data_IF_023603691207
#
_entry.id   IF_023603691207
#
_cell.length_a   1.000
_cell.length_b   1.000
_cell.length_c   1.000
_cell.angle_alpha   90.00
_cell.angle_beta   90.00
_cell.angle_gamma   90.00
#
_symmetry.space_group_name_H-M   'P 1'
#
loop_
_entity.id
_entity.type
_entity.pdbx_description
1 polymer ?
#
# COMPACT_ATOMS: atom_id res chain seq x y z
N UNK A 1 -16.26 -14.34 5.70
CA UNK A 1 -14.71 -13.75 6.07
C UNK A 1 -14.64 -12.58 6.46
N UNK A 2 -14.48 -11.73 7.60
CA UNK A 2 -14.53 -10.46 7.81
C UNK A 2 -12.91 -10.60 8.17
N UNK A 3 -12.49 -9.67 6.72
CA UNK A 3 -10.85 -9.49 6.40
C UNK A 3 -10.20 -8.21 7.80
N UNK A 4 -9.62 -8.79 8.62
CA UNK A 4 -9.48 -8.20 9.48
C UNK A 4 -7.76 -7.74 8.85
N UNK A 5 -7.61 -6.69 8.92
CA UNK A 5 -5.74 -6.29 8.93
C UNK A 5 -5.58 -6.55 10.05
N UNK A 6 -3.71 -6.75 10.33
CA UNK A 6 -2.77 -6.68 10.92
C UNK A 6 -1.60 -6.26 10.95
N UNK A 7 -1.08 -5.46 11.64
CA UNK A 7 0.38 -4.69 12.11
C UNK A 7 1.20 -5.23 13.14
N UNK A 8 2.03 -5.46 13.00
CA UNK A 8 3.13 -5.35 14.29
C UNK A 8 4.73 -5.09 13.56
N UNK A 9 5.65 -5.23 14.97
CA UNK A 9 6.80 -4.44 15.22
C UNK A 9 6.94 -2.89 15.29
N UNK A 10 7.77 -2.11 14.22
CA UNK A 10 8.10 -0.82 14.59
C UNK A 10 6.89 0.06 14.10
N UNK A 11 6.42 1.40 14.86
CA UNK A 11 5.77 1.81 14.46
C UNK A 11 4.21 0.71 13.94
N UNK A 12 3.89 -0.29 14.52
CA UNK A 12 2.48 -1.05 14.12
C UNK A 12 1.48 -0.30 14.12
N UNK A 13 1.28 0.32 14.93
CA UNK A 13 0.18 1.59 14.80
C UNK A 13 -0.45 2.35 14.07
N UNK A 14 0.69 3.33 13.54
CA UNK A 14 0.29 3.94 12.49
C UNK A 14 0.20 2.89 11.02
N UNK A 15 0.85 1.77 10.93
CA UNK A 15 0.62 0.68 9.98
C UNK A 15 -0.56 0.71 9.94
N UNK A 16 -1.55 -0.09 11.17
CA UNK A 16 -2.77 -0.36 11.28
C UNK A 16 -3.78 0.80 10.91
N UNK A 17 -3.54 1.54 11.47
CA UNK A 17 -4.72 2.97 11.32
C UNK A 17 -4.86 2.91 9.80
N UNK A 18 -3.46 2.82 9.18
CA UNK A 18 -3.65 3.07 7.52
C UNK A 18 -4.05 2.01 7.44
N UNK A 19 -3.48 1.04 7.60
CA UNK A 19 -4.42 -0.08 6.53
C UNK A 19 -6.14 -0.34 7.26
N UNK A 20 -6.54 -0.14 8.37
CA UNK A 20 -7.89 -0.08 8.62
C UNK A 20 -8.48 1.13 7.92
N UNK A 21 -8.29 2.23 7.20
CA UNK A 21 -8.39 3.38 7.15
C UNK A 21 -8.78 3.26 5.46
N UNK A 22 -7.81 2.27 4.77
CA UNK A 22 -7.64 2.14 3.07
C UNK A 22 -8.25 0.83 3.36
N UNK A 23 -8.68 -0.23 3.67
CA UNK A 23 -8.91 -1.61 3.33
C UNK A 23 -9.97 -1.58 2.61
N UNK A 24 -10.45 -2.51 1.73
CA UNK A 24 -11.60 -2.60 1.34
C UNK A 24 -12.19 -4.06 1.21
N UNK A 25 -13.50 -4.19 1.44
CA UNK A 25 -13.96 -6.04 1.18
C UNK A 25 -13.59 -6.15 -0.17
N UNK A 26 -13.28 -7.20 -0.78
CA UNK A 26 -12.97 -8.10 -2.09
C UNK A 26 -12.15 -7.44 -2.72
N UNK A 27 -10.99 -6.43 -2.13
CA UNK A 27 -9.36 -6.31 -3.01
C UNK A 27 -9.40 -7.32 -3.81
N UNK A 28 -9.06 -7.10 -5.02
CA UNK A 28 -8.54 -7.88 -5.45
C UNK A 28 -7.00 -7.78 -5.48
N UNK A 29 -6.29 -8.65 -5.87
CA UNK A 29 -4.57 -9.23 -5.43
C UNK A 29 -3.93 -8.01 -5.38
N UNK A 30 -3.70 -7.39 -6.77
CA UNK A 30 -2.90 -6.21 -7.08
C UNK A 30 -3.31 -4.91 -5.84
N UNK A 31 -4.82 -4.92 -5.45
CA UNK A 31 -5.17 -3.68 -4.72
C UNK A 31 -4.41 -3.79 -4.06
N UNK A 32 -4.62 -5.54 -2.89
CA UNK A 32 -4.28 -5.87 -1.88
C UNK A 32 -2.47 -5.28 -1.61
N UNK A 33 -1.90 -5.94 -2.59
CA UNK A 33 -0.19 -5.84 -2.31
C UNK A 33 -0.14 -4.45 -2.60
N UNK A 34 -0.90 -3.60 -3.57
CA UNK A 34 -0.64 -2.06 -3.61
C UNK A 34 -1.06 -1.46 -1.84
N UNK A 35 -1.63 -1.65 -1.44
CA UNK A 35 -2.17 -1.04 -0.14
C UNK A 35 -0.84 -1.47 0.79
N UNK A 36 -0.62 -2.62 1.01
CA UNK A 36 0.21 -3.40 1.60
C UNK A 36 1.41 -2.76 1.48
N UNK A 37 1.98 -2.12 0.43
CA UNK A 37 3.32 -1.77 -0.08
C UNK A 37 3.23 -0.22 0.45
N UNK A 38 2.05 0.33 0.35
CA UNK A 38 1.50 2.00 0.73
C UNK A 38 1.70 2.01 2.37
N UNK A 39 1.07 0.88 2.86
CA UNK A 39 1.66 1.31 4.16
C UNK A 39 2.71 1.37 5.31
N UNK A 40 3.32 0.40 4.55
CA UNK A 40 5.07 0.08 4.72
C UNK A 40 5.68 1.47 4.57
N UNK A 41 5.24 2.10 3.64
CA UNK A 41 6.06 3.53 2.98
C UNK A 41 5.66 4.81 4.04
N UNK A 42 4.73 4.32 4.53
CA UNK A 42 4.20 5.41 5.59
C UNK A 42 5.47 5.62 6.79
N UNK A 43 6.26 4.25 7.09
CA UNK A 43 6.92 4.42 7.90
C UNK A 43 8.32 4.00 7.79
N UNK A 44 8.75 3.53 6.00
CA UNK A 44 10.07 3.11 5.64
C UNK A 44 10.58 4.73 4.84
N UNK A 45 11.70 5.08 5.99
CA UNK A 45 12.15 6.26 5.21
C UNK A 45 13.48 5.48 4.23
N UNK A 46 14.13 4.16 4.43
CA UNK A 46 14.93 3.80 3.57
C UNK A 46 14.78 3.49 2.65
N UNK A 47 13.53 3.36 1.51
CA UNK A 47 13.69 2.59 0.12
C UNK A 47 13.40 1.11 0.20
N UNK A 48 13.29 0.79 -0.93
CA UNK A 48 12.59 -0.85 -1.74
C UNK A 48 13.45 -1.83 -0.77
N UNK A 49 14.54 -1.56 -0.84
CA UNK A 49 16.07 -2.89 -0.72
C UNK A 49 15.34 -3.43 0.82
N UNK A 50 14.78 -2.78 1.73
CA UNK A 50 13.97 -3.70 2.75
C UNK A 50 13.33 -3.97 3.43
N UNK A 51 12.34 -4.08 1.58
CA UNK A 51 10.55 -4.29 1.90
C UNK A 51 10.99 -5.95 1.14
N UNK A 52 10.39 -7.05 1.28
CA UNK A 52 9.78 -8.27 0.98
C UNK A 52 8.91 -8.48 0.94
N UNK A 53 7.66 -8.26 0.18
CA UNK A 53 6.20 -8.84 0.03
C UNK A 53 6.17 -10.19 -1.10
N UNK A 54 5.34 -11.04 -0.02
CA UNK A 54 4.67 -12.52 -0.64
C UNK A 54 3.50 -12.62 -0.32
N UNK A 55 2.61 -13.14 -1.06
CA UNK A 55 1.14 -13.29 -1.33
C UNK A 55 0.62 -14.41 -1.43
N UNK A 56 -0.53 -15.04 -0.89
CA UNK A 56 -0.96 -16.08 -0.62
C UNK A 56 -2.35 -16.03 -1.49
N UNK A 57 -2.85 -17.27 -2.29
CA UNK A 57 -3.96 -17.41 -3.03
C UNK A 57 -4.65 -18.78 -2.65
N UNK A 58 -5.81 -19.16 -2.51
CA UNK A 58 -6.27 -20.33 -2.35
C UNK A 58 -5.51 -21.27 -3.38
N UNK A 59 -5.73 -22.53 -2.62
CA UNK A 59 -4.91 -23.20 -3.26
C UNK A 59 -3.93 -23.48 -4.09
N UNK A 60 -3.23 -22.22 -3.90
CA UNK A 60 -1.26 -21.88 -4.64
C UNK A 60 -0.63 -21.98 -3.60
N UNK A 61 0.73 -22.06 -3.94
CA UNK A 61 2.29 -21.64 -3.40
C UNK A 61 2.39 -20.77 -2.99
N UNK A 62 2.70 -19.75 -1.88
CA UNK A 62 3.48 -18.71 -1.86
C UNK A 62 4.09 -18.39 -2.57
N UNK A 63 4.11 -16.97 -3.05
CA UNK A 63 4.25 -16.51 -4.22
C UNK A 63 5.40 -15.02 -3.70
N UNK A 64 6.54 -15.04 -3.64
CA UNK A 64 7.06 -13.53 -3.60
C UNK A 64 7.30 -12.52 -4.73
N UNK A 65 7.34 -11.84 -4.63
CA UNK A 65 7.24 -10.56 -5.48
C UNK A 65 9.01 -10.18 -5.86
N UNK A 66 9.12 -10.29 -7.12
CA UNK A 66 10.41 -9.51 -7.31
C UNK A 66 10.79 -8.24 -6.85
N UNK A 67 12.20 -7.77 -6.33
CA UNK A 67 12.52 -6.23 -6.29
C UNK A 67 11.88 -5.51 -7.54
N UNK A 68 11.83 -5.79 -8.78
CA UNK A 68 11.61 -5.02 -9.82
C UNK A 68 10.20 -4.74 -9.83
N UNK A 69 9.47 -6.04 -9.25
CA UNK A 69 8.37 -5.57 -8.95
C UNK A 69 7.86 -4.69 -8.15
N UNK A 70 7.97 -5.13 -6.56
CA UNK A 70 7.84 -4.05 -5.91
C UNK A 70 8.52 -2.09 -6.14
N UNK A 71 9.55 -1.84 -6.91
CA UNK A 71 9.65 -1.06 -7.18
C UNK A 71 8.95 -0.48 -8.83
N UNK A 72 8.36 -1.11 -9.53
CA UNK A 72 7.33 -0.89 -10.32
C UNK A 72 6.54 -0.19 -9.20
N UNK A 73 5.74 -0.98 -8.43
CA UNK A 73 4.49 -1.15 -7.79
C UNK A 73 4.89 0.80 -6.57
N UNK A 74 5.60 0.75 -6.38
CA UNK A 74 6.29 1.69 -5.40
C UNK A 74 6.34 3.27 -6.24
N UNK A 75 6.88 2.84 -7.94
CA UNK A 75 6.55 3.93 -8.68
C UNK A 75 5.61 4.64 -9.11
N UNK A 76 4.79 3.36 -9.00
CA UNK A 76 3.04 4.03 -9.44
C UNK A 76 2.40 4.72 -8.31
N UNK A 77 2.41 4.01 -7.06
CA UNK A 77 2.37 5.04 -5.50
C UNK A 77 2.53 6.24 -5.50
N UNK A 78 3.69 6.06 -5.55
CA UNK A 78 4.30 7.58 -5.71
C UNK A 78 3.64 8.81 -6.75
N UNK A 79 3.53 8.12 -8.42
CA UNK A 79 3.06 9.05 -9.03
C UNK A 79 1.20 9.05 -8.79
N UNK A 80 0.38 8.03 -8.50
CA UNK A 80 -0.51 8.50 -8.00
C UNK A 80 -1.33 9.35 -6.45
N UNK A 81 -0.20 9.20 -5.39
CA UNK A 81 0.12 10.19 -4.39
C UNK A 81 -0.19 11.88 -4.70
N UNK A 82 1.26 11.94 -6.08
CA UNK A 82 1.30 13.19 -6.49
C UNK A 82 -0.08 13.67 -7.07
N UNK A 83 -0.56 12.96 -8.27
CA UNK A 83 -1.65 13.58 -8.91
C UNK A 83 -3.26 13.32 -7.83
N UNK A 84 -3.24 12.72 -6.53
CA UNK A 84 -4.20 12.78 -5.47
C UNK A 84 -3.94 14.28 -5.39
N UNK A 85 -2.62 14.59 -4.28
CA UNK A 85 -2.77 16.04 -4.22
C UNK A 85 -2.73 16.77 -5.19
N UNK A 86 -2.38 16.81 -6.47
CA UNK A 86 -2.67 17.71 -7.10
C UNK A 86 -4.47 18.09 -7.49
N UNK A 87 -4.72 17.37 -7.50
CA UNK A 87 -6.26 17.01 -8.07
C UNK A 87 -6.63 17.83 -6.67
N UNK A 88 -6.83 17.39 -5.31
CA UNK A 88 -7.25 18.04 -4.04
C UNK A 88 -6.88 19.42 -4.20
N UNK A 89 -5.71 19.97 -4.34
CA UNK A 89 -4.72 21.22 -4.86
C UNK A 89 -5.92 22.11 -5.90
N UNK A 90 -6.23 21.52 -6.63
CA UNK A 90 -6.68 22.45 -7.96
C UNK A 90 -8.16 22.33 -7.59
N UNK A 91 -8.88 21.44 -7.36
CA UNK A 91 -10.52 21.27 -6.53
C UNK A 91 -10.71 22.64 -5.52
N UNK A 92 -9.71 22.45 -4.49
CA UNK A 92 -9.73 23.73 -3.64
C UNK A 92 -9.90 25.22 -4.25
N UNK A 93 -9.05 25.40 -5.15
CA UNK A 93 -8.87 26.21 -6.15
C UNK A 93 -9.83 27.04 -7.12
N UNK A 94 -10.57 26.23 -7.47
CA UNK A 94 -11.74 26.31 -8.28
C UNK A 94 -12.73 26.83 -7.52
N UNK A 95 -12.77 26.57 -6.43
CA UNK A 95 -14.23 26.78 -5.24
C UNK A 95 -13.91 28.49 -4.52
N UNK A 96 -13.40 29.28 -4.72
CA UNK A 96 -12.87 31.09 -4.74
C UNK A 96 -13.29 31.48 -5.82
#
# INVERSE_FOLDING_TARGET
>A
MVGSTNAIGKSSKTVREFLEANFKDNMEKNDAIKLTIRSLLEVVQTGVKNIEVAFMMPRKKIEFLSTDEIEAIIKEISAEKEQETARKKHLSQTQV
#
